data_IF_509988577226
#
_entry.id   IF_509988577226
#
_cell.length_a   1.000
_cell.length_b   1.000
_cell.length_c   1.000
_cell.angle_alpha   90.00
_cell.angle_beta   90.00
_cell.angle_gamma   90.00
#
_symmetry.space_group_name_H-M   'P 1'
#
loop_
_entity.id
_entity.type
_entity.pdbx_description
1 polymer ?
#
# COMPACT_ATOMS: atom_id res chain seq x y z
N UNK A 1 -4.14 11.89 -8.27
CA UNK A 1 -4.10 10.27 -7.61
C UNK A 1 -2.54 9.70 -8.33
N UNK A 2 -2.32 8.83 -7.04
CA UNK A 2 -1.22 7.92 -7.15
C UNK A 2 -1.08 6.84 -8.13
N UNK A 3 -0.32 6.16 -8.58
CA UNK A 3 0.03 4.60 -9.28
C UNK A 3 0.44 3.74 -8.30
N UNK A 4 0.31 2.69 -8.07
CA UNK A 4 -0.03 1.77 -7.32
C UNK A 4 1.96 1.57 -7.51
N UNK A 5 2.72 1.76 -8.07
CA UNK A 5 4.04 1.54 -7.55
C UNK A 5 4.93 2.71 -7.12
N UNK A 6 3.96 4.02 -7.21
CA UNK A 6 3.80 5.01 -6.47
C UNK A 6 3.21 5.18 -5.00
N UNK A 7 2.48 4.15 -4.48
CA UNK A 7 2.25 4.06 -3.43
C UNK A 7 3.10 3.26 -2.38
N UNK A 8 4.12 2.51 -3.27
CA UNK A 8 4.92 1.55 -2.48
C UNK A 8 6.24 1.96 -2.40
N UNK A 9 6.44 3.33 -3.18
CA UNK A 9 7.74 4.42 -3.04
C UNK A 9 7.64 5.57 -2.12
N UNK A 10 6.08 5.50 -1.53
CA UNK A 10 5.84 6.61 -0.54
C UNK A 10 6.06 5.74 0.67
N UNK A 11 5.37 4.25 0.71
CA UNK A 11 5.13 3.78 1.98
C UNK A 11 6.24 3.68 2.72
N UNK A 12 6.39 3.48 3.91
CA UNK A 12 7.19 3.24 4.71
C UNK A 12 7.67 1.88 4.87
N UNK A 13 8.86 1.89 5.28
CA UNK A 13 9.71 0.64 5.32
C UNK A 13 8.97 -0.11 6.77
N UNK A 14 8.15 -0.15 7.35
CA UNK A 14 7.03 -0.43 8.45
C UNK A 14 6.32 -1.30 8.21
N UNK A 15 5.28 -0.99 7.21
CA UNK A 15 4.45 -1.04 6.67
C UNK A 15 4.70 -2.05 5.20
N UNK A 16 5.50 -1.43 4.24
CA UNK A 16 6.54 -2.63 3.72
C UNK A 16 6.43 -3.65 3.93
N UNK A 17 7.29 -3.70 5.07
CA UNK A 17 7.59 -4.97 5.87
C UNK A 17 6.24 -6.05 6.13
N UNK A 18 5.73 -5.31 6.71
CA UNK A 18 4.24 -5.98 7.12
C UNK A 18 3.58 -6.33 5.87
N UNK A 19 3.18 -5.71 4.50
CA UNK A 19 2.77 -6.48 3.51
C UNK A 19 3.61 -7.84 3.01
N UNK A 20 5.20 -7.85 3.16
CA UNK A 20 5.83 -8.76 2.74
C UNK A 20 5.70 -9.63 3.78
N UNK A 21 5.84 -10.07 5.08
CA UNK A 21 5.29 -11.00 6.01
C UNK A 21 4.44 -11.62 5.88
N UNK A 22 2.94 -10.47 5.68
CA UNK A 22 1.67 -11.55 5.92
C UNK A 22 1.75 -12.37 4.57
N UNK A 23 2.36 -12.12 2.67
CA UNK A 23 2.31 -12.79 1.65
C UNK A 23 3.33 -13.84 2.16
N UNK A 24 4.80 -13.44 2.96
CA UNK A 24 5.33 -14.84 3.47
C UNK A 24 4.78 -15.57 3.81
N UNK A 25 3.85 -15.56 4.97
CA UNK A 25 3.42 -16.25 5.90
C UNK A 25 2.12 -16.50 5.95
N UNK A 26 1.09 -16.00 4.69
CA UNK A 26 -0.31 -16.51 4.38
C UNK A 26 -0.31 -16.81 2.92
N UNK A 27 0.58 -16.14 2.33
CA UNK A 27 0.31 -15.83 0.82
C UNK A 27 1.51 -16.67 -0.09
N UNK A 28 2.39 -18.08 0.55
CA UNK A 28 3.64 -18.32 0.42
C UNK A 28 4.12 -18.33 -1.34
N UNK A 29 3.13 -18.70 -1.99
CA UNK A 29 3.02 -18.96 -3.14
C UNK A 29 3.21 -17.74 -3.79
N UNK A 30 2.14 -17.16 -3.71
CA UNK A 30 2.50 -15.33 -4.16
C UNK A 30 3.66 -14.66 -3.90
N UNK A 31 3.90 -14.57 -2.94
CA UNK A 31 5.09 -14.65 -2.37
C UNK A 31 6.54 -14.83 -3.46
N UNK A 32 6.21 -16.22 -3.57
CA UNK A 32 7.07 -16.93 -4.47
C UNK A 32 7.68 -15.87 -5.88
N UNK A 33 5.93 -16.18 -6.44
CA UNK A 33 5.77 -15.56 -7.50
C UNK A 33 6.43 -14.04 -7.99
N UNK A 34 6.26 -13.30 -6.77
CA UNK A 34 6.40 -11.87 -6.84
C UNK A 34 7.97 -11.88 -6.74
N UNK A 35 8.69 -12.92 -5.65
CA UNK A 35 10.19 -12.59 -6.07
C UNK A 35 10.80 -13.26 -7.36
N UNK A 36 10.38 -14.11 -8.51
CA UNK A 36 10.44 -14.68 -9.66
C UNK A 36 10.62 -13.64 -10.34
N UNK A 37 9.23 -13.49 -10.38
CA UNK A 37 8.65 -11.99 -11.45
C UNK A 37 9.32 -10.69 -11.81
N UNK A 38 9.50 -10.05 -10.22
CA UNK A 38 11.02 -9.21 -10.57
C UNK A 38 12.38 -9.62 -10.52
N UNK A 39 12.78 -10.76 -10.27
CA UNK A 39 14.03 -11.36 -10.52
C UNK A 39 14.43 -11.13 -12.19
N UNK A 40 13.27 -11.93 -12.96
CA UNK A 40 13.32 -11.88 -14.04
C UNK A 40 13.47 -10.55 -14.88
N UNK A 41 12.41 -9.25 -14.70
CA UNK A 41 12.51 -8.01 -14.80
C UNK A 41 14.39 -7.67 -14.53
N UNK A 42 15.26 -7.76 -13.73
CA UNK A 42 16.21 -7.24 -13.55
C UNK A 42 17.09 -8.40 -14.16
N UNK A 43 16.81 -9.13 -14.37
CA UNK A 43 17.77 -9.85 -15.09
C UNK A 43 18.64 -10.88 -14.05
N UNK A 44 18.21 -10.40 -12.58
CA UNK A 44 18.54 -11.61 -11.78
C UNK A 44 18.39 -12.89 -11.53
N UNK A 45 19.10 -14.01 -10.56
CA UNK A 45 18.95 -15.36 -10.37
C UNK A 45 17.46 -15.12 -9.02
N UNK A 46 16.55 -15.97 -9.03
CA UNK A 46 15.60 -15.83 -7.86
C UNK A 46 16.33 -15.98 -6.36
N UNK A 47 17.30 -16.92 -6.86
CA UNK A 47 18.12 -17.54 -5.83
C UNK A 47 19.02 -16.42 -4.83
N UNK A 48 19.39 -15.21 -5.28
CA UNK A 48 19.89 -14.19 -4.72
C UNK A 48 19.37 -13.55 -4.33
N UNK A 49 18.03 -13.34 -4.30
CA UNK A 49 17.15 -12.41 -3.76
C UNK A 49 16.80 -13.33 -2.27
N UNK A 50 16.43 -14.64 -2.48
CA UNK A 50 15.77 -15.39 -1.47
C UNK A 50 17.12 -15.96 -0.55
N UNK A 51 18.49 -15.63 -0.81
CA UNK A 51 19.31 -15.75 -0.10
C UNK A 51 19.58 -14.92 0.89
N UNK A 52 19.22 -13.42 0.52
CA UNK A 52 19.12 -12.25 1.48
C UNK A 52 18.11 -12.15 2.64
N UNK A 53 19.25 -11.72 4.10
CA UNK A 53 18.23 -11.58 5.26
C UNK A 53 16.71 -10.94 4.53
N UNK A 54 15.84 -11.64 5.22
CA UNK A 54 14.50 -10.84 5.21
C UNK A 54 14.28 -9.36 5.18
N UNK A 55 15.09 -8.71 5.78
CA UNK A 55 14.85 -7.16 6.05
C UNK A 55 15.06 -6.07 4.37
N UNK A 56 16.27 -6.97 4.21
CA UNK A 56 17.09 -6.59 2.83
C UNK A 56 16.42 -7.11 2.29
N UNK A 57 15.65 -8.59 1.93
CA UNK A 57 14.87 -8.96 0.74
C UNK A 57 13.65 -8.02 0.89
N UNK A 58 12.55 -7.74 1.71
CA UNK A 58 11.90 -7.05 1.84
C UNK A 58 12.23 -5.15 0.74
N UNK A 59 13.02 -4.81 1.51
CA UNK A 59 13.64 -3.61 1.15
C UNK A 59 14.07 -3.90 -0.21
N UNK A 60 14.62 -4.81 -1.11
CA UNK A 60 14.73 -4.99 -2.77
C UNK A 60 13.46 -5.11 -3.15
N UNK A 61 12.21 -6.01 -2.75
CA UNK A 61 11.06 -6.16 -3.08
C UNK A 61 10.44 -4.66 -3.32
N UNK A 62 10.84 -4.12 -2.25
CA UNK A 62 10.02 -2.16 -2.00
C UNK A 62 10.61 -1.79 -3.29
N UNK A 63 12.02 -1.35 -3.50
CA UNK A 63 12.77 -1.03 -4.43
C UNK A 63 12.12 -1.57 -6.08
N UNK A 64 12.05 -2.80 -5.99
CA UNK A 64 11.22 -3.07 -7.45
C UNK A 64 10.10 -2.86 -7.74
N UNK A 65 9.11 -3.05 -6.62
CA UNK A 65 8.03 -2.22 -7.21
C UNK A 65 7.88 -1.16 -7.15
N UNK A 66 8.63 -0.14 -6.76
CA UNK A 66 7.88 1.23 -6.78
C UNK A 66 8.35 2.07 -8.10
N UNK A 67 8.80 0.70 -8.99
CA UNK A 67 9.08 1.18 -10.75
C UNK A 67 7.82 1.35 -11.53
N UNK A 68 7.41 2.21 -11.96
CA UNK A 68 6.84 2.60 -13.18
C UNK A 68 6.30 1.26 -14.06
N UNK A 69 7.25 0.07 -14.32
CA UNK A 69 7.28 -0.92 -15.11
C UNK A 69 6.50 -2.19 -14.26
N UNK A 70 6.59 -1.58 -12.81
CA UNK A 70 5.90 -2.84 -12.43
C UNK A 70 4.44 -2.77 -11.59
N UNK A 71 4.01 -1.86 -12.07
CA UNK A 71 2.62 -1.41 -11.73
C UNK A 71 2.01 -2.33 -11.18
N UNK A 72 1.53 -2.57 -12.69
CA UNK A 72 0.67 -4.44 -12.09
C UNK A 72 0.61 -5.43 -11.26
N UNK A 73 1.96 -5.34 -10.73
CA UNK A 73 2.66 -6.60 -9.79
C UNK A 73 2.07 -5.56 -8.79
N UNK A 74 2.69 -4.41 -8.41
CA UNK A 74 2.25 -3.69 -7.31
C UNK A 74 0.79 -3.81 -6.90
N UNK A 75 -0.27 -3.43 -7.73
CA UNK A 75 -1.46 -3.64 -8.23
C UNK A 75 -2.08 -4.82 -7.33
N UNK A 76 -1.83 -5.94 -7.74
CA UNK A 76 -1.72 -7.64 -7.32
C UNK A 76 -1.28 -7.72 -5.85
N UNK A 77 0.27 -7.16 -5.53
CA UNK A 77 0.37 -7.04 -3.98
C UNK A 77 -0.31 -6.47 -2.87
N UNK A 78 -0.66 -4.95 -3.50
CA UNK A 78 -1.88 -4.29 -3.20
C UNK A 78 -3.33 -4.87 -2.56
N UNK A 79 -3.97 -5.58 -3.56
CA UNK A 79 -4.90 -6.45 -3.92
C UNK A 79 -5.27 -7.07 -2.95
N UNK A 80 -3.91 -8.18 -2.69
CA UNK A 80 -3.86 -9.84 -1.82
C UNK A 80 -3.74 -9.07 -0.50
N UNK A 81 -3.09 -8.15 -0.56
CA UNK A 81 -2.46 -7.79 1.17
C UNK A 81 -3.79 -7.46 1.96
N UNK A 82 -4.83 -6.46 0.96
CA UNK A 82 -5.48 -5.45 1.13
C UNK A 82 -6.90 -6.57 1.75
N UNK A 83 -7.23 -7.50 0.71
CA UNK A 83 -7.83 -8.67 0.93
C UNK A 83 -7.81 -9.56 2.05
N UNK A 84 -6.22 -9.73 2.18
CA UNK A 84 -5.73 -10.96 2.68
C UNK A 84 -6.11 -10.34 4.39
N UNK A 85 -5.56 -9.51 4.70
CA UNK A 85 -5.00 -8.64 6.16
C UNK A 85 -5.60 -7.41 6.34
N UNK A 86 -6.53 -7.06 6.06
CA UNK A 86 -7.10 -5.60 5.95
C UNK A 86 -8.86 -4.93 5.43
N UNK A 87 -9.16 -7.00 5.92
CA UNK A 87 -10.38 -7.18 5.18
C UNK A 87 -11.23 -6.53 6.11
N UNK A 88 -11.48 -6.23 7.87
CA UNK A 88 -12.10 -5.25 8.44
C UNK A 88 -12.09 -3.52 7.99
N UNK A 89 -10.78 -3.18 7.92
CA UNK A 89 -10.86 -2.09 6.99
C UNK A 89 -11.77 -1.86 6.19
N UNK A 90 -11.50 -2.38 5.13
CA UNK A 90 -12.54 -2.53 3.81
C UNK A 90 -13.82 -2.58 4.27
N UNK A 91 -14.26 -3.45 4.86
CA UNK A 91 -15.83 -3.79 5.58
C UNK A 91 -16.12 -2.68 5.97
N UNK A 92 -15.47 -2.05 6.95
CA UNK A 92 -15.69 -0.33 7.57
C UNK A 92 -16.12 0.48 6.45
N UNK A 93 -14.59 0.78 6.00
CA UNK A 93 -15.64 1.43 4.93
C UNK A 93 -16.55 1.47 3.83
N UNK A 94 -16.61 0.35 3.45
CA UNK A 94 -17.86 -0.07 2.55
C UNK A 94 -19.93 -0.01 3.87
N UNK A 95 -19.60 -0.51 4.75
CA UNK A 95 -20.76 -0.06 5.54
C UNK A 95 -20.68 1.04 5.86
N UNK A 96 -19.78 2.36 6.16
CA UNK A 96 -19.61 3.46 6.39
C UNK A 96 -20.55 4.42 5.27
N UNK A 97 -20.31 3.61 4.16
CA UNK A 97 -20.84 4.10 2.96
C UNK A 97 -21.87 3.99 2.28
N UNK A 98 -22.55 2.46 2.86
CA UNK A 98 -23.66 1.82 2.66
C UNK A 98 -24.21 1.13 1.36
N UNK A 99 -22.50 0.69 1.28
CA UNK A 99 -22.22 -0.22 0.27
C UNK A 99 -22.20 -1.57 0.53
N UNK A 100 -23.40 -2.41 -0.21
CA UNK A 100 -23.80 -3.76 -0.04
C UNK A 100 -22.17 -4.57 -0.48
N UNK A 101 -21.73 -5.54 0.39
CA UNK A 101 -20.72 -6.25 0.10
C UNK A 101 -20.63 -7.98 0.19
N UNK A 102 -19.86 -8.66 -0.11
CA UNK A 102 -19.67 -10.10 0.79
C UNK A 102 -19.64 -10.41 2.18
N UNK A 103 -19.35 -9.54 2.87
CA UNK A 103 -18.85 -9.59 4.34
C UNK A 103 -16.86 -9.56 3.87
N UNK A 104 -16.27 -9.82 2.85
CA UNK A 104 -14.92 -10.36 2.63
C UNK A 104 -14.51 -8.79 1.46
N UNK A 105 -14.71 -7.97 1.31
CA UNK A 105 -15.12 -6.99 0.94
C UNK A 105 -14.24 -6.22 -0.16
N UNK A 106 -15.56 -7.60 -1.11
CA UNK A 106 -15.51 -7.67 -2.32
C UNK A 106 -17.14 -6.87 -2.71
N UNK A 107 -16.86 -6.29 -4.05
CA UNK A 107 -18.07 -5.49 -4.40
C UNK A 107 -18.47 -6.41 -6.00
N UNK A 108 -19.37 -6.41 -6.51
CA UNK A 108 -19.75 -7.02 -7.61
C UNK A 108 -19.80 -5.58 -8.46
N UNK A 109 -20.30 -4.48 -8.23
CA UNK A 109 -20.39 -3.14 -8.82
C UNK A 109 -19.92 -1.80 -7.73
N UNK A 110 -19.14 -1.24 -8.51
CA UNK A 110 -18.99 0.06 -7.48
C UNK A 110 -19.86 1.02 -7.71
N UNK A 111 -20.88 1.70 -6.65
CA UNK A 111 -21.86 2.60 -6.66
C UNK A 111 -20.96 4.14 -7.16
N UNK A 112 -22.21 4.75 -7.94
CA UNK A 112 -21.93 6.11 -7.98
C UNK A 112 -21.03 6.80 -7.30
N UNK A 113 -20.07 7.77 -7.22
CA UNK A 113 -19.53 8.53 -6.32
C UNK A 113 -20.67 9.05 -5.14
N UNK A 114 -20.43 8.97 -3.90
CA UNK A 114 -20.61 9.51 -2.46
C UNK A 114 -21.13 10.69 -2.54
N UNK A 115 -22.07 11.73 -1.82
CA UNK A 115 -21.62 12.70 -1.56
C UNK A 115 -20.44 13.23 -0.83
N UNK A 116 -19.76 14.28 -0.63
CA UNK A 116 -18.45 14.59 0.09
C UNK A 116 -18.81 14.65 1.35
N UNK A 117 -20.11 14.50 2.32
CA UNK A 117 -19.92 14.76 3.71
C UNK A 117 -19.91 13.68 3.86
N UNK A 118 -20.61 12.47 3.81
CA UNK A 118 -20.70 10.94 3.70
C UNK A 118 -19.17 10.28 3.21
N UNK A 119 -19.23 10.62 2.18
CA UNK A 119 -17.20 10.09 2.11
C UNK A 119 -16.18 10.83 3.22
N UNK A 120 -16.44 11.90 3.84
CA UNK A 120 -15.29 12.55 4.46
C UNK A 120 -15.63 11.62 5.92
N UNK A 121 -17.07 11.75 6.61
CA UNK A 121 -17.24 10.94 7.82
C UNK A 121 -16.68 9.33 7.61
N UNK A 122 -17.11 8.81 6.51
CA UNK A 122 -16.08 7.38 6.21
C UNK A 122 -14.82 6.97 6.23
N UNK A 123 -14.51 8.55 5.71
CA UNK A 123 -12.52 8.77 5.81
C UNK A 123 -11.93 8.72 7.48
N UNK A 124 -13.00 9.88 8.37
CA UNK A 124 -12.59 9.89 9.70
C UNK A 124 -13.22 8.74 10.32
N UNK A 125 -13.94 8.38 10.14
CA UNK A 125 -14.39 6.90 11.14
C UNK A 125 -13.50 6.12 10.87
N UNK A 126 -12.63 5.38 9.59
CA UNK A 126 -11.47 4.81 9.01
C UNK A 126 -10.40 5.08 10.12
N UNK A 127 -9.90 6.42 9.85
CA UNK A 127 -9.01 6.94 10.80
C UNK A 127 -8.91 7.21 12.36
N UNK A 128 -10.33 6.95 12.93
CA UNK A 128 -10.31 6.64 14.30
C UNK A 128 -9.83 5.01 14.79
N UNK A 129 -10.04 4.02 13.92
CA UNK A 129 -10.28 2.37 14.12
C UNK A 129 -8.87 2.14 13.89
N UNK A 130 -8.29 2.77 12.69
CA UNK A 130 -7.01 2.61 12.10
C UNK A 130 -5.87 2.87 11.54
N UNK A 131 -4.66 2.39 11.75
CA UNK A 131 -3.73 3.43 11.30
C UNK A 131 -3.15 3.73 10.11
N UNK A 132 -3.29 5.56 10.54
CA UNK A 132 -3.47 6.32 9.35
C UNK A 132 -2.91 5.81 7.90
N UNK A 133 -1.83 5.43 8.06
CA UNK A 133 -0.94 5.65 6.71
C UNK A 133 -1.59 3.36 5.79
N UNK A 134 -2.07 2.88 6.78
CA UNK A 134 -2.70 1.50 6.30
C UNK A 134 -4.15 2.06 5.47
N UNK A 135 -4.84 3.36 5.93
CA UNK A 135 -6.21 4.02 5.57
C UNK A 135 -5.72 4.28 3.92
N UNK A 136 -4.45 5.71 4.10
CA UNK A 136 -4.40 6.27 3.07
C UNK A 136 -3.57 4.97 1.95
N UNK A 137 -2.90 4.34 2.30
CA UNK A 137 -2.78 2.73 1.34
C UNK A 137 -3.81 2.49 0.74
N UNK A 138 -4.74 1.99 1.57
CA UNK A 138 -6.31 1.62 0.92
C UNK A 138 -6.94 2.25 0.19
N UNK A 139 -6.91 3.79 0.96
CA UNK A 139 -8.21 4.64 -0.25
C UNK A 139 -7.25 4.99 -1.49
N UNK A 140 -5.76 5.19 -1.50
CA UNK A 140 -4.84 5.40 -2.65
C UNK A 140 -4.68 4.49 -3.63
N UNK A 141 -5.25 2.96 -3.38
CA UNK A 141 -5.31 1.56 -4.53
C UNK A 141 -6.26 1.64 -4.27
N UNK A 142 -7.43 1.89 -3.68
CA UNK A 142 -8.78 1.91 -3.97
C UNK A 142 -9.25 2.65 -5.32
N UNK A 143 -8.40 3.65 -5.41
CA UNK A 143 -8.92 5.22 -6.50
C UNK A 143 -7.42 4.72 -7.31
N UNK A 144 -6.53 3.81 -7.13
CA UNK A 144 -6.02 3.36 -8.32
C UNK A 144 -6.32 2.10 -9.44
N UNK A 145 -7.18 1.38 -8.64
CA UNK A 145 -7.44 0.28 -9.23
C UNK A 145 -9.06 0.40 -10.11
N UNK A 146 -9.51 1.46 -9.67
CA UNK A 146 -10.81 1.87 -10.35
C UNK A 146 -10.17 3.24 -11.57
N UNK A 147 -10.41 2.81 -12.95
CA UNK A 147 -10.24 3.53 -14.45
C UNK A 147 -11.12 4.87 -13.86
N UNK A 148 -11.98 4.76 -13.31
CA UNK A 148 -12.99 6.09 -13.07
C UNK A 148 -12.86 7.05 -12.36
N UNK A 149 -12.05 6.26 -10.70
CA UNK A 149 -12.25 6.64 -9.76
C UNK A 149 -13.40 7.58 -9.23
N UNK A 150 -13.15 8.26 -8.12
CA UNK A 150 -13.92 8.78 -7.08
C UNK A 150 -13.50 10.42 -7.16
N UNK A 151 -13.73 11.40 -7.97
CA UNK A 151 -13.10 13.22 -7.34
C UNK A 151 -13.19 13.45 -6.49
N UNK A 152 -14.16 13.09 -5.54
CA UNK A 152 -14.07 13.55 -4.27
C UNK A 152 -13.18 12.82 -3.27
N UNK A 153 -12.79 11.70 -3.50
CA UNK A 153 -11.99 10.54 -2.86
C UNK A 153 -10.42 11.90 -3.11
N UNK A 154 -10.27 11.53 -4.28
CA UNK A 154 -9.36 12.43 -5.16
C UNK A 154 -8.34 13.52 -3.90
N UNK A 155 -9.80 14.73 -4.18
CA UNK A 155 -9.78 15.83 -3.72
C UNK A 155 -9.29 15.58 -1.81
N UNK A 156 -9.76 14.89 -1.24
CA UNK A 156 -9.64 14.86 0.00
C UNK A 156 -8.33 13.80 0.24
N UNK A 157 -7.97 12.45 -0.56
CA UNK A 157 -6.64 12.31 -0.73
C UNK A 157 -5.58 13.23 -0.77
N UNK A 158 -5.48 14.24 -1.77
CA UNK A 158 -4.91 15.64 -2.09
C UNK A 158 -4.87 16.92 -1.06
N UNK A 159 -5.73 16.84 0.10
CA UNK A 159 -6.41 18.30 0.93
C UNK A 159 -5.71 17.13 2.17
N UNK A 160 -6.34 16.54 2.51
CA UNK A 160 -5.86 15.93 4.20
C UNK A 160 -4.47 15.16 4.33
N UNK A 161 -3.79 15.55 5.47
CA UNK A 161 -2.30 15.37 5.36
C UNK A 161 -2.80 13.72 6.28
N UNK A 162 -3.40 13.77 6.84
CA UNK A 162 -3.59 12.44 7.44
C UNK A 162 -3.10 11.14 6.62
N UNK A 163 -3.54 11.47 5.50
CA UNK A 163 -3.69 10.34 4.16
C UNK A 163 -2.55 10.84 3.24
N UNK A 164 -1.70 11.67 3.67
CA UNK A 164 -0.54 11.92 2.48
C UNK A 164 0.46 10.74 2.67
N UNK A 165 0.95 10.00 1.60
CA UNK A 165 2.16 8.88 1.80
C UNK A 165 3.37 9.76 1.76
N UNK A 166 4.21 9.14 2.46
CA UNK A 166 6.11 9.80 2.17
C UNK A 166 6.07 11.37 2.66
N UNK A 167 5.33 11.01 3.49
CA UNK A 167 5.81 12.63 4.60
C UNK A 167 6.30 12.79 5.53
N UNK A 168 7.17 10.96 5.61
CA UNK A 168 7.96 10.58 6.61
C UNK A 168 9.41 10.24 6.47
N UNK A 169 9.78 11.01 5.85
CA UNK A 169 11.42 11.62 5.05
C UNK A 169 11.64 11.42 6.89
N UNK A 170 12.21 10.91 7.62
CA UNK A 170 13.16 10.29 8.53
C UNK A 170 14.80 11.06 8.39
N UNK A 171 15.25 11.93 8.06
CA UNK A 171 16.46 12.96 8.00
C UNK A 171 17.21 11.95 8.45
N UNK A 172 17.84 10.90 7.71
CA UNK A 172 19.10 10.30 8.12
C UNK A 172 20.11 10.88 7.41
N UNK A 173 20.01 12.34 7.28
CA UNK A 173 21.08 13.47 7.25
C UNK A 173 21.37 14.01 8.25
N UNK A 174 22.51 13.41 9.10
CA UNK A 174 23.35 14.67 10.01
C UNK A 174 23.21 13.61 11.56
N UNK A 175 23.57 12.84 11.24
CA UNK A 175 25.03 12.52 12.62
C UNK A 175 26.17 11.58 12.13
N UNK A 176 26.90 12.38 11.58
CA UNK A 176 28.23 12.09 11.27
C UNK A 176 28.68 12.48 13.06
N UNK A 177 29.24 12.04 13.42
CA UNK A 177 30.31 12.17 14.58
C UNK A 177 30.97 13.08 14.23
N UNK A 178 31.43 14.44 14.43
CA UNK A 178 32.54 15.55 14.54
C UNK A 178 33.79 14.80 15.00
N UNK A 179 34.67 14.23 14.59
CA UNK A 179 35.81 13.77 14.70
C UNK A 179 36.42 14.99 15.68
N UNK A 180 36.82 14.76 17.02
CA UNK A 180 37.68 14.87 17.57
C UNK A 180 39.41 14.81 17.37
N UNK A 181 39.83 15.37 16.80
CA UNK A 181 41.09 15.17 16.74
C UNK A 181 41.76 16.61 17.07
N UNK A 182 42.44 15.97 18.50
CA UNK A 182 43.42 16.75 19.16
C UNK A 182 44.28 15.78 19.95
#
# INVERSE_FOLDING_TARGET
MLKCYEIFERSSPELINGIFMHLHDKEKAVYKAVIQNLAAQWKLRPVFIERKPKVERHLWLKRALSRKPADDFAMQVLQIWLLGAQRELICDFLDQLGIAHDGKGVVDNLPPEPDRDRLERAVNALLEKHPAEVVAVYLHAFQAMDDQGWSGLDQLLGSDRRLALGTGRINYERQSPAGDLA
#
